data_IF_503719542636
#
_entry.id   IF_503719542636
#
_cell.length_a   1.000
_cell.length_b   1.000
_cell.length_c   1.000
_cell.angle_alpha   90.00
_cell.angle_beta   90.00
_cell.angle_gamma   90.00
#
_symmetry.space_group_name_H-M   'P 1'
#
loop_
_entity.id
_entity.type
_entity.pdbx_description
1 polymer ?
#
# COMPACT_ATOMS: atom_id res chain seq x y z
N UNK A 1 -10.18 25.98 -28.91
CA UNK A 1 -10.19 26.10 -27.45
C UNK A 1 -11.39 24.92 -27.59
N UNK A 2 -11.13 24.08 -26.27
CA UNK A 2 -11.65 22.62 -25.81
C UNK A 2 -12.94 23.06 -24.84
N UNK A 3 -14.21 23.56 -25.62
CA UNK A 3 -15.07 23.44 -24.60
C UNK A 3 -15.99 22.54 -24.09
N UNK A 4 -15.14 21.60 -22.59
CA UNK A 4 -16.08 20.97 -22.11
C UNK A 4 -17.42 20.94 -22.25
N UNK A 5 -18.68 20.37 -22.19
CA UNK A 5 -20.11 20.02 -22.92
C UNK A 5 -20.63 20.05 -21.33
N UNK A 6 -21.82 20.79 -21.15
CA UNK A 6 -22.19 20.91 -19.98
C UNK A 6 -23.45 20.01 -20.09
N UNK A 7 -23.07 19.10 -18.93
CA UNK A 7 -24.20 17.82 -18.90
C UNK A 7 -25.26 17.67 -17.30
N UNK A 8 -25.98 16.43 -17.59
CA UNK A 8 -26.75 16.49 -16.42
C UNK A 8 -25.44 16.61 -14.33
N UNK A 9 -24.45 16.15 -15.22
CA UNK A 9 -23.84 15.72 -13.95
C UNK A 9 -22.30 16.09 -13.64
N UNK A 10 -22.36 17.66 -14.53
CA UNK A 10 -21.45 18.38 -14.35
C UNK A 10 -21.04 19.87 -13.30
N UNK A 11 -20.04 20.39 -12.96
CA UNK A 11 -20.28 21.58 -12.17
C UNK A 11 -19.12 22.39 -13.07
N UNK A 12 -19.24 23.59 -12.73
CA UNK A 12 -18.56 24.79 -13.26
C UNK A 12 -17.36 25.15 -11.84
N UNK A 13 -17.85 24.51 -10.66
CA UNK A 13 -16.82 24.73 -9.45
C UNK A 13 -15.48 24.02 -9.63
N UNK A 14 -14.67 24.88 -9.17
CA UNK A 14 -12.64 24.94 -9.51
C UNK A 14 -12.23 25.21 -8.38
N UNK A 15 -12.36 24.65 -7.30
CA UNK A 15 -11.59 24.90 -6.44
C UNK A 15 -9.99 24.62 -6.31
N UNK A 16 -9.74 23.57 -7.45
CA UNK A 16 -8.26 23.09 -7.29
C UNK A 16 -7.84 23.31 -8.22
N UNK A 17 -8.56 24.24 -9.18
CA UNK A 17 -8.14 25.00 -11.02
C UNK A 17 -7.84 23.62 -11.74
N UNK A 18 -8.72 22.40 -11.71
CA UNK A 18 -8.25 21.37 -12.84
C UNK A 18 -9.30 21.11 -13.60
N UNK A 19 -10.99 21.99 -13.02
CA UNK A 19 -12.17 22.12 -14.09
C UNK A 19 -12.14 23.06 -14.62
N UNK A 20 -12.05 22.47 -16.04
CA UNK A 20 -11.81 23.56 -17.71
C UNK A 20 -13.12 24.34 -17.55
N UNK A 21 -14.15 23.68 -16.93
CA UNK A 21 -15.69 24.53 -17.10
C UNK A 21 -16.97 24.04 -16.82
N UNK A 22 -17.35 22.57 -17.71
CA UNK A 22 -18.17 21.57 -17.12
C UNK A 22 -17.45 20.34 -16.69
N UNK A 23 -16.98 20.51 -15.40
CA UNK A 23 -16.20 18.96 -15.13
C UNK A 23 -17.17 18.22 -14.59
N UNK A 24 -16.68 17.21 -14.14
CA UNK A 24 -17.69 15.86 -13.78
C UNK A 24 -16.48 15.67 -12.00
N UNK A 25 -17.03 15.89 -10.81
CA UNK A 25 -16.05 15.84 -9.88
C UNK A 25 -17.09 15.09 -8.70
N UNK A 26 -15.87 14.96 -7.23
CA UNK A 26 -16.80 13.84 -6.29
C UNK A 26 -16.95 12.61 -6.62
N UNK A 27 -17.39 12.21 -5.83
CA UNK A 27 -17.74 10.74 -5.41
C UNK A 27 -19.36 10.07 -5.77
N UNK A 28 -19.88 8.95 -6.98
CA UNK A 28 -20.46 8.84 -7.40
C UNK A 28 -21.32 8.07 -6.90
N UNK A 29 -20.94 7.40 -5.71
CA UNK A 29 -21.49 6.20 -4.98
C UNK A 29 -21.97 5.25 -5.67
N UNK A 30 -21.85 4.88 -7.34
CA UNK A 30 -22.44 3.95 -7.98
C UNK A 30 -22.38 4.32 -9.78
N UNK A 31 -23.06 3.51 -10.53
CA UNK A 31 -23.33 4.27 -11.79
C UNK A 31 -24.18 5.22 -11.51
N UNK A 32 -24.33 6.62 -12.10
CA UNK A 32 -25.51 7.18 -12.57
C UNK A 32 -25.19 7.43 -14.09
N UNK A 33 -26.51 7.87 -14.33
CA UNK A 33 -26.67 8.17 -16.22
C UNK A 33 -26.53 10.07 -16.19
N UNK A 34 -25.43 9.64 -16.83
CA UNK A 34 -24.67 10.91 -17.32
C UNK A 34 -25.36 11.51 -19.48
N UNK A 35 -26.20 12.98 -18.95
CA UNK A 35 -26.27 13.06 -20.41
C UNK A 35 -26.11 14.54 -20.96
N UNK A 36 -25.48 14.43 -21.70
CA UNK A 36 -24.93 15.82 -22.78
C UNK A 36 -25.66 16.36 -23.79
N UNK A 37 -25.93 17.70 -24.01
CA UNK A 37 -26.96 17.88 -25.14
C UNK A 37 -26.16 18.12 -26.24
N UNK A 38 -25.84 17.60 -27.63
CA UNK A 38 -24.95 17.67 -28.72
C UNK A 38 -25.55 18.61 -29.69
N UNK A 39 -26.74 19.42 -29.36
CA UNK A 39 -27.39 19.90 -30.38
C UNK A 39 -27.21 20.65 -30.97
N UNK A 40 -25.50 21.53 -30.25
CA UNK A 40 -24.97 22.71 -30.70
C UNK A 40 -24.35 21.96 -32.21
N UNK A 41 -24.01 20.97 -31.99
CA UNK A 41 -23.14 20.39 -33.09
C UNK A 41 -23.57 19.70 -34.68
N UNK A 42 -24.92 19.90 -34.44
CA UNK A 42 -25.73 19.42 -35.67
C UNK A 42 -25.30 19.84 -36.65
N UNK A 43 -25.40 18.86 -37.68
CA UNK A 43 -24.94 18.95 -39.27
C UNK A 43 -23.56 19.58 -39.17
N UNK A 44 -22.90 19.41 -37.92
CA UNK A 44 -20.56 19.14 -38.27
C UNK A 44 -20.71 17.47 -37.82
N UNK A 45 -18.83 17.41 -38.36
CA UNK A 45 -18.60 16.24 -37.80
C UNK A 45 -17.79 16.67 -37.09
N UNK A 46 -17.66 15.99 -36.00
CA UNK A 46 -17.39 16.15 -34.49
C UNK A 46 -16.44 14.90 -33.79
N UNK A 47 -15.40 15.26 -33.05
CA UNK A 47 -14.67 14.28 -32.48
C UNK A 47 -15.48 14.01 -30.98
N UNK A 48 -15.47 12.90 -30.11
CA UNK A 48 -16.10 12.95 -28.58
C UNK A 48 -14.78 12.55 -28.05
N UNK A 49 -14.45 13.33 -27.23
CA UNK A 49 -13.36 12.80 -26.42
C UNK A 49 -13.17 13.30 -24.87
N UNK A 50 -13.32 11.70 -24.09
CA UNK A 50 -12.91 11.96 -22.04
C UNK A 50 -11.77 12.51 -22.16
N UNK A 51 -11.80 13.19 -20.74
CA UNK A 51 -10.76 13.71 -20.48
C UNK A 51 -10.65 13.31 -18.58
N UNK A 52 -9.52 12.77 -18.46
CA UNK A 52 -9.63 12.56 -17.22
C UNK A 52 -8.30 13.36 -16.65
N UNK A 53 -8.37 14.13 -15.73
CA UNK A 53 -7.11 15.25 -14.79
C UNK A 53 -7.26 14.53 -13.38
N UNK A 54 -5.76 14.38 -12.99
CA UNK A 54 -5.37 14.28 -11.60
C UNK A 54 -4.25 15.46 -11.28
N UNK A 55 -4.23 15.61 -9.84
CA UNK A 55 -3.16 16.48 -9.90
C UNK A 55 -1.94 15.46 -8.58
N UNK A 56 -1.04 16.07 -7.86
CA UNK A 56 -0.15 15.41 -7.39
C UNK A 56 -0.52 15.28 -5.78
N UNK A 57 -1.69 15.55 -5.49
CA UNK A 57 -2.10 15.35 -3.97
C UNK A 57 -2.59 13.69 -4.03
N UNK A 58 -3.48 13.51 -3.94
CA UNK A 58 -4.18 12.24 -3.75
C UNK A 58 -5.01 11.30 -4.89
N UNK A 59 -4.79 10.08 -5.13
CA UNK A 59 -4.85 9.16 -6.35
C UNK A 59 -6.14 8.40 -5.40
N UNK A 60 -7.23 8.19 -6.11
CA UNK A 60 -9.13 7.28 -6.12
C UNK A 60 -8.83 6.51 -6.98
N UNK A 61 -10.09 6.06 -6.83
CA UNK A 61 -10.68 5.02 -7.74
C UNK A 61 -10.58 5.20 -9.24
N UNK A 62 -10.98 6.72 -9.23
CA UNK A 62 -10.86 7.35 -10.98
C UNK A 62 -12.08 7.40 -11.50
N UNK A 63 -12.43 7.45 -12.73
CA UNK A 63 -13.71 7.32 -13.39
C UNK A 63 -13.58 6.68 -14.43
N UNK A 64 -15.01 5.29 -14.16
CA UNK A 64 -15.00 4.81 -15.30
C UNK A 64 -16.52 5.46 -15.65
N UNK A 65 -16.49 4.46 -17.44
CA UNK A 65 -18.09 4.84 -18.23
C UNK A 65 -17.80 3.93 -19.03
N UNK A 66 -19.48 3.96 -18.71
CA UNK A 66 -19.60 2.52 -19.55
C UNK A 66 -21.10 2.83 -20.19
N UNK A 67 -21.99 2.17 -21.34
CA UNK A 67 -23.06 2.06 -21.94
C UNK A 67 -23.09 3.75 -22.68
N UNK A 68 -22.33 3.67 -23.25
CA UNK A 68 -22.18 5.15 -24.41
C UNK A 68 -23.13 4.83 -25.17
N UNK A 69 -23.77 5.98 -25.25
CA UNK A 69 -24.98 5.86 -26.57
C UNK A 69 -24.84 7.85 -27.40
N UNK A 70 -24.52 7.69 -28.23
CA UNK A 70 -24.98 8.88 -28.89
C UNK A 70 -26.39 8.79 -30.15
N UNK A 71 -27.10 9.79 -30.01
CA UNK A 71 -28.93 9.84 -31.15
C UNK A 71 -28.27 11.36 -31.61
N UNK A 72 -28.47 11.07 -32.56
CA UNK A 72 -28.72 12.05 -33.89
C UNK A 72 -30.19 12.06 -34.20
N UNK A 73 -31.33 13.23 -34.45
CA UNK A 73 -32.55 13.04 -35.05
C UNK A 73 -33.54 11.35 -34.54
N UNK A 74 -33.21 11.34 -33.25
CA UNK A 74 -34.12 10.03 -33.04
C UNK A 74 -33.72 8.82 -33.02
N UNK A 75 -32.53 8.76 -33.70
CA UNK A 75 -31.87 7.11 -33.82
C UNK A 75 -30.36 7.39 -33.32
N UNK A 76 -29.81 5.77 -32.88
CA UNK A 76 -28.66 5.93 -32.25
C UNK A 76 -27.81 5.74 -33.06
N UNK A 77 -26.53 6.37 -33.23
CA UNK A 77 -25.26 6.57 -34.37
C UNK A 77 -24.61 5.94 -33.81
N UNK A 78 -24.13 6.15 -32.49
CA UNK A 78 -23.12 5.62 -31.70
C UNK A 78 -23.06 4.43 -30.52
N UNK A 79 -23.03 3.31 -30.37
CA UNK A 79 -23.31 2.70 -28.74
C UNK A 79 -21.81 2.01 -28.51
N UNK A 80 -21.18 2.07 -27.47
CA UNK A 80 -20.00 1.32 -26.87
C UNK A 80 -20.28 1.11 -25.36
N UNK A 81 -20.57 -0.42 -25.36
CA UNK A 81 -21.10 -0.95 -24.23
C UNK A 81 -19.58 -1.60 -23.92
N UNK A 82 -18.33 -0.79 -23.72
CA UNK A 82 -17.14 -2.39 -23.88
C UNK A 82 -16.96 -3.63 -23.60
N UNK A 83 -17.74 -4.28 -24.34
CA UNK A 83 -17.43 -5.96 -24.10
C UNK A 83 -17.44 -6.13 -25.56
N UNK A 84 -17.59 -5.50 -26.68
CA UNK A 84 -16.97 -5.48 -27.86
C UNK A 84 -15.15 -4.42 -28.08
N UNK A 85 -15.18 -4.29 -29.86
CA UNK A 85 -14.22 -3.50 -30.35
C UNK A 85 -15.09 -2.15 -29.59
N UNK A 86 -13.61 -1.18 -29.00
CA UNK A 86 -14.42 -0.11 -28.57
C UNK A 86 -14.41 0.92 -29.94
N UNK A 87 -15.50 1.81 -29.63
CA UNK A 87 -15.56 3.00 -31.04
C UNK A 87 -14.30 4.26 -30.95
N UNK A 88 -14.38 3.91 -29.05
CA UNK A 88 -13.10 5.27 -28.61
C UNK A 88 -11.76 4.20 -29.08
N UNK A 89 -10.83 5.40 -28.90
CA UNK A 89 -9.05 5.71 -29.64
C UNK A 89 -8.86 5.62 -27.88
N UNK A 90 -8.46 4.32 -27.31
CA UNK A 90 -7.87 4.48 -25.80
C UNK A 90 -6.71 5.35 -25.91
N UNK A 91 -6.43 6.65 -25.46
CA UNK A 91 -4.95 7.01 -24.69
C UNK A 91 -5.20 7.14 -23.19
N UNK A 92 -4.67 6.01 -22.48
CA UNK A 92 -4.37 6.29 -20.81
C UNK A 92 -5.57 5.70 -20.76
N UNK A 93 -6.96 5.62 -20.81
CA UNK A 93 -7.77 4.66 -20.80
C UNK A 93 -7.78 3.28 -21.11
N UNK A 94 -8.43 2.16 -20.42
CA UNK A 94 -8.41 1.01 -20.76
C UNK A 94 -9.79 0.26 -20.07
N UNK A 95 -9.59 -0.91 -20.99
CA UNK A 95 -11.06 -2.04 -20.41
C UNK A 95 -10.35 -2.28 -19.14
N UNK A 96 -11.67 -2.44 -18.02
CA UNK A 96 -11.15 -2.92 -16.88
C UNK A 96 -12.17 -4.07 -16.57
N UNK A 97 -12.23 -5.08 -15.97
CA UNK A 97 -12.93 -5.72 -15.68
C UNK A 97 -13.30 -5.88 -14.15
N UNK A 98 -13.20 -4.09 -13.48
CA UNK A 98 -12.98 -3.81 -12.22
C UNK A 98 -12.13 -4.16 -11.12
N UNK A 99 -11.01 -4.87 -11.30
CA UNK A 99 -10.33 -5.36 -10.96
C UNK A 99 -9.04 -4.26 -10.63
N UNK A 100 -8.30 -3.98 -9.71
CA UNK A 100 -6.82 -3.39 -9.55
C UNK A 100 -6.28 -4.55 -9.09
N UNK A 101 -4.88 -4.52 -10.11
CA UNK A 101 -3.84 -5.84 -10.26
C UNK A 101 -2.71 -4.65 -9.56
N UNK A 102 -1.55 -5.18 -8.53
CA UNK A 102 -0.85 -4.25 -8.57
C UNK A 102 0.78 -5.35 -8.36
N UNK A 103 1.86 -4.87 -8.47
CA UNK A 103 2.95 -5.34 -8.40
C UNK A 103 3.38 -5.52 -6.60
N UNK A 104 3.64 -6.54 -6.62
CA UNK A 104 4.01 -7.08 -4.81
C UNK A 104 5.30 -7.91 -5.01
N UNK A 105 5.82 -7.85 -4.18
CA UNK A 105 7.13 -8.45 -3.40
C UNK A 105 7.57 -8.57 -2.46
N UNK A 106 8.67 -9.37 -2.13
CA UNK A 106 9.36 -9.62 -0.67
C UNK A 106 10.35 -9.31 -1.25
N UNK A 107 11.52 -8.26 -0.63
CA UNK A 107 12.69 -8.02 -0.44
C UNK A 107 13.42 -8.60 1.09
N UNK A 108 14.43 -9.39 0.97
CA UNK A 108 15.05 -10.35 1.65
C UNK A 108 16.90 -9.88 1.70
N UNK A 109 16.69 -8.95 2.97
CA UNK A 109 18.05 -8.23 3.12
C UNK A 109 19.05 -9.11 4.60
N UNK A 110 20.04 -9.08 4.71
CA UNK A 110 20.82 -9.75 6.28
C UNK A 110 21.03 -8.48 6.35
N UNK A 111 20.91 -8.03 7.24
CA UNK A 111 21.27 -7.13 8.39
C UNK A 111 22.53 -7.07 9.67
N UNK A 112 23.05 -6.13 10.14
CA UNK A 112 24.13 -6.68 11.18
C UNK A 112 24.57 -5.59 11.60
N UNK A 113 25.71 -5.34 13.08
CA UNK A 113 25.58 -4.33 13.41
C UNK A 113 27.46 -3.40 13.05
N UNK A 114 27.63 -3.76 11.49
CA UNK A 114 28.62 -3.24 11.03
C UNK A 114 28.68 -1.76 9.86
N UNK A 115 29.52 -1.25 10.02
CA UNK A 115 29.30 -0.08 8.79
C UNK A 115 28.30 1.22 9.30
N UNK A 116 27.44 1.06 8.44
CA UNK A 116 26.42 2.13 8.79
C UNK A 116 25.34 1.98 9.72
N UNK A 117 25.21 0.26 9.35
CA UNK A 117 23.94 -0.31 10.94
C UNK A 117 24.85 -0.72 12.16
N UNK A 118 26.18 -0.29 12.20
CA UNK A 118 26.61 -0.34 13.95
C UNK A 118 25.17 0.94 14.42
N UNK A 119 24.38 2.11 13.83
CA UNK A 119 23.81 2.63 14.48
C UNK A 119 22.30 1.68 14.82
N UNK A 120 22.03 0.63 14.45
CA UNK A 120 21.05 -0.09 14.73
C UNK A 120 21.14 -0.79 16.38
N UNK A 121 22.37 -0.49 17.09
CA UNK A 121 22.16 -0.98 17.99
C UNK A 121 22.56 0.08 19.09
N UNK A 122 22.49 1.31 18.49
CA UNK A 122 23.27 2.48 19.37
C UNK A 122 22.00 3.35 19.48
N UNK A 123 20.66 2.86 19.70
CA UNK A 123 19.41 3.65 19.46
C UNK A 123 18.97 4.29 21.04
N UNK A 124 19.09 5.56 21.38
CA UNK A 124 19.18 6.20 22.57
C UNK A 124 17.14 6.76 22.66
N UNK A 125 16.96 5.37 23.58
CA UNK A 125 15.55 5.51 24.13
C UNK A 125 15.59 5.88 25.72
N UNK A 126 15.12 6.34 26.63
CA UNK A 126 14.92 7.02 27.76
C UNK A 126 16.61 6.85 28.44
N UNK A 127 16.48 5.94 29.41
CA UNK A 127 17.83 5.65 30.06
C UNK A 127 18.62 4.95 29.41
N UNK A 128 18.61 4.45 27.88
CA UNK A 128 19.23 2.84 27.28
C UNK A 128 19.07 3.37 26.35
N UNK A 129 20.19 2.05 25.84
CA UNK A 129 20.12 1.54 23.91
C UNK A 129 19.75 0.81 23.66
N UNK A 130 18.38 1.25 22.80
CA UNK A 130 17.59 0.18 21.93
C UNK A 130 18.52 -0.47 20.91
N UNK A 131 18.70 -1.60 20.62
CA UNK A 131 19.54 -2.59 19.76
C UNK A 131 17.79 -3.11 19.09
N UNK A 132 18.26 -3.09 17.71
CA UNK A 132 17.54 -3.82 16.37
C UNK A 132 18.28 -5.25 16.43
N UNK A 133 17.89 -6.59 16.08
CA UNK A 133 18.15 -7.95 16.45
C UNK A 133 19.13 -7.69 14.89
N UNK A 134 20.44 -8.28 14.54
CA UNK A 134 20.86 -8.70 13.01
C UNK A 134 20.38 -9.63 12.70
N UNK A 135 20.28 -10.10 11.88
CA UNK A 135 19.26 -11.48 10.71
C UNK A 135 19.24 -11.25 9.45
N UNK A 136 18.24 -12.01 8.99
CA UNK A 136 17.24 -11.97 7.62
C UNK A 136 15.98 -10.93 8.31
N UNK A 137 15.98 -9.87 7.77
CA UNK A 137 14.85 -8.72 7.24
C UNK A 137 14.15 -9.52 6.43
N UNK A 138 12.86 -9.67 6.40
CA UNK A 138 11.89 -10.05 5.38
C UNK A 138 11.44 -8.53 5.34
N UNK A 139 10.94 -7.79 4.09
CA UNK A 139 10.23 -6.77 4.34
C UNK A 139 8.91 -7.46 2.97
N UNK A 140 7.72 -6.97 3.17
CA UNK A 140 6.83 -7.18 2.07
C UNK A 140 6.63 -5.93 1.39
N UNK A 141 6.61 -5.57 0.31
CA UNK A 141 6.41 -4.71 -0.87
C UNK A 141 4.85 -4.73 -1.44
N UNK A 142 3.99 -3.65 -1.52
CA UNK A 142 2.52 -3.73 -2.40
C UNK A 142 2.28 -2.75 -2.80
N UNK A 143 2.60 -2.83 -4.09
CA UNK A 143 2.22 -1.42 -4.89
C UNK A 143 1.05 -0.86 -5.43
N UNK A 144 -0.16 -1.63 -4.93
CA UNK A 144 -1.53 -1.37 -4.27
C UNK A 144 -1.79 0.22 -3.55
N UNK A 145 -0.96 -0.04 -2.81
CA UNK A 145 -1.17 1.21 -1.58
C UNK A 145 0.61 2.42 -1.92
N UNK A 146 0.40 3.67 -2.23
CA UNK A 146 0.99 4.64 -2.49
C UNK A 146 1.35 5.06 -0.81
N UNK A 147 0.93 4.77 0.35
CA UNK A 147 1.22 5.01 1.56
C UNK A 147 1.32 4.23 2.63
N UNK A 148 1.91 4.29 3.74
CA UNK A 148 2.51 3.69 5.08
C UNK A 148 1.35 3.73 6.17
N UNK A 149 -0.03 4.54 5.92
CA UNK A 149 -0.51 5.07 6.88
C UNK A 149 -1.25 3.78 7.71
N UNK A 150 -0.65 3.10 8.81
CA UNK A 150 -1.03 2.11 9.31
C UNK A 150 -2.11 2.13 10.20
N UNK A 151 -2.70 3.12 10.57
CA UNK A 151 -4.01 3.62 11.64
C UNK A 151 -4.95 3.84 10.62
N UNK A 152 -5.12 3.41 9.73
CA UNK A 152 -6.38 3.67 8.51
C UNK A 152 -6.24 1.85 8.19
N UNK A 153 -4.91 1.66 7.68
CA UNK A 153 -5.16 0.09 7.48
C UNK A 153 -4.19 -0.73 7.76
N UNK A 154 -4.61 -1.04 9.40
CA UNK A 154 -3.21 -1.48 10.04
C UNK A 154 -2.40 -3.23 8.98
N UNK A 155 -1.80 -3.23 8.95
CA UNK A 155 -1.24 -4.44 9.01
C UNK A 155 -0.80 -4.00 7.03
N UNK A 156 -1.55 -3.27 6.46
CA UNK A 156 -1.30 -2.78 4.76
C UNK A 156 0.06 -1.90 4.66
N UNK A 157 -0.42 -1.21 3.65
CA UNK A 157 0.93 -0.30 3.28
C UNK A 157 1.70 -0.31 2.21
N UNK A 158 2.29 0.37 1.45
CA UNK A 158 3.31 0.24 0.24
C UNK A 158 4.34 -0.82 0.91
N UNK A 159 4.67 -0.47 1.96
CA UNK A 159 5.92 -1.20 2.29
C UNK A 159 5.93 -1.57 3.96
N UNK A 160 6.57 -2.71 4.17
CA UNK A 160 6.53 -2.72 5.33
C UNK A 160 7.39 -4.09 6.18
N UNK A 161 7.97 -4.31 7.47
CA UNK A 161 8.71 -5.26 7.69
C UNK A 161 8.19 -6.18 8.10
N UNK A 162 8.10 -7.87 8.11
CA UNK A 162 7.71 -8.79 8.53
C UNK A 162 7.85 -9.17 9.98
N UNK A 163 7.71 -8.40 11.41
CA UNK A 163 7.91 -9.62 12.26
C UNK A 163 8.74 -11.10 12.77
N UNK A 164 9.62 -11.15 12.88
CA UNK A 164 9.70 -12.42 12.99
C UNK A 164 9.47 -12.98 14.76
N UNK A 165 9.13 -11.82 15.85
CA UNK A 165 8.60 -12.24 17.06
C UNK A 165 7.02 -11.48 16.67
N UNK A 166 5.98 -12.26 17.24
CA UNK A 166 4.36 -11.29 17.17
C UNK A 166 4.34 -11.19 18.65
N UNK A 167 5.16 -10.96 19.75
CA UNK A 167 4.90 -10.89 21.40
C UNK A 167 4.60 -9.26 21.52
N UNK A 168 3.41 -8.79 21.47
CA UNK A 168 2.82 -7.68 21.99
C UNK A 168 3.63 -6.88 22.94
N UNK A 169 4.67 -6.07 22.87
CA UNK A 169 5.01 -5.72 23.68
C UNK A 169 4.50 -4.33 24.45
N UNK A 170 4.55 -4.68 26.28
CA UNK A 170 3.14 -3.41 26.76
C UNK A 170 4.36 -2.45 27.65
N UNK A 171 4.25 -1.47 28.01
CA UNK A 171 4.67 -0.45 29.11
C UNK A 171 3.97 -0.98 30.42
N UNK A 172 4.96 -0.44 31.39
CA UNK A 172 4.59 -1.34 32.73
C UNK A 172 3.49 -0.65 33.22
N UNK A 173 2.18 -0.18 32.48
CA UNK A 173 0.91 0.23 32.77
C UNK A 173 0.10 0.26 31.85
N UNK A 174 0.51 -1.13 31.44
CA UNK A 174 -0.15 -1.93 30.48
C UNK A 174 -1.02 -1.59 29.13
N UNK A 175 -0.14 -0.06 28.67
CA UNK A 175 -0.41 0.65 27.70
C UNK A 175 0.74 -0.28 26.26
N UNK A 176 0.12 -0.21 25.58
CA UNK A 176 1.10 -1.01 23.90
C UNK A 176 1.90 0.28 23.80
N UNK A 177 2.91 -0.41 23.48
CA UNK A 177 4.39 -0.09 23.02
C UNK A 177 4.10 0.50 21.10
N UNK A 178 4.80 1.79 20.99
CA UNK A 178 4.58 2.18 19.51
C UNK A 178 6.01 0.61 18.74
N UNK A 179 5.05 0.64 17.29
CA UNK A 179 5.57 0.05 16.47
C UNK A 179 7.36 -0.16 16.50
N UNK A 180 7.35 1.00 17.02
CA UNK A 180 9.28 1.19 16.80
C UNK A 180 9.70 0.01 17.81
N UNK A 181 9.13 0.02 19.22
CA UNK A 181 10.16 -1.29 20.12
C UNK A 181 9.38 -2.57 19.55
N UNK A 182 7.63 -2.90 18.94
CA UNK A 182 7.18 -4.01 18.29
C UNK A 182 8.51 -4.83 17.42
N UNK A 183 9.25 -3.81 16.71
CA UNK A 183 9.41 -4.52 15.86
C UNK A 183 11.36 -4.96 15.85
N UNK A 184 11.62 -4.50 16.83
CA UNK A 184 13.38 -4.48 17.17
C UNK A 184 13.67 -5.70 16.63
N UNK A 185 13.03 -6.67 17.13
CA UNK A 185 13.51 -8.47 17.22
C UNK A 185 12.45 -8.81 15.62
N UNK A 186 12.31 -7.95 14.49
CA UNK A 186 12.12 -8.64 13.34
C UNK A 186 12.94 -9.20 12.71
N UNK A 187 14.49 -9.68 12.75
CA UNK A 187 15.43 -9.87 12.20
C UNK A 187 15.29 -11.71 12.25
N UNK A 188 14.64 -12.46 11.26
CA UNK A 188 14.42 -13.83 11.35
C UNK A 188 16.32 -14.35 11.13
N UNK A 189 16.97 -15.45 12.35
CA UNK A 189 17.96 -15.95 13.20
C UNK A 189 17.87 -16.98 13.15
N UNK A 190 19.05 -17.83 13.66
CA UNK A 190 19.47 -18.62 13.79
C UNK A 190 19.77 -18.43 15.61
N UNK A 191 20.30 -17.44 15.55
CA UNK A 191 20.75 -16.96 16.81
C UNK A 191 19.75 -16.44 17.51
N UNK A 192 20.01 -16.41 19.24
CA UNK A 192 19.11 -15.65 20.43
C UNK A 192 19.09 -14.19 20.25
N UNK A 193 18.30 -13.42 20.25
CA UNK A 193 17.76 -11.85 20.18
C UNK A 193 19.11 -11.64 21.85
N UNK A 194 18.68 -10.48 21.60
CA UNK A 194 19.26 -9.73 22.85
C UNK A 194 17.93 -8.91 23.79
N UNK A 195 18.13 -9.30 25.14
CA UNK A 195 16.84 -8.93 25.77
C UNK A 195 16.74 -7.71 26.11
N UNK A 196 15.99 -6.35 26.08
CA UNK A 196 15.70 -5.56 25.98
C UNK A 196 15.02 -4.80 27.43
N UNK A 197 15.18 -4.02 27.92
CA UNK A 197 14.63 -2.50 28.51
C UNK A 197 14.90 -1.44 28.96
N UNK A 198 14.01 -0.42 29.08
CA UNK A 198 14.28 0.93 28.40
C UNK A 198 13.14 1.55 30.00
N UNK A 199 13.68 2.50 30.55
CA UNK A 199 12.59 3.21 31.27
C UNK A 199 12.48 4.75 30.71
N UNK A 200 11.21 5.15 30.38
CA UNK A 200 10.37 6.67 30.34
C UNK A 200 9.87 7.06 31.13
N UNK A 201 9.88 8.13 31.46
CA UNK A 201 9.10 9.10 32.37
C UNK A 201 8.50 7.94 33.63
N UNK A 202 9.05 7.38 34.23
CA UNK A 202 8.86 6.02 35.66
C UNK A 202 7.86 4.86 34.87
N UNK A 203 7.79 4.78 33.92
CA UNK A 203 7.16 3.40 32.76
C UNK A 203 8.33 2.53 32.09
N UNK A 204 8.23 1.33 32.19
CA UNK A 204 9.18 0.95 31.89
C UNK A 204 9.10 -0.05 30.56
N UNK A 205 9.69 -0.55 30.04
CA UNK A 205 9.17 -1.45 28.78
C UNK A 205 10.18 -2.69 28.60
N UNK A 206 9.97 -3.83 29.18
CA UNK A 206 10.85 -4.59 28.82
C UNK A 206 10.25 -6.16 28.15
N UNK A 207 11.73 -6.52 26.98
CA UNK A 207 11.36 -7.77 26.15
C UNK A 207 12.46 -8.72 26.71
N UNK A 208 11.42 -9.59 26.98
CA UNK A 208 12.96 -11.10 27.19
C UNK A 208 12.67 -12.53 26.09
N UNK A 209 11.38 -11.94 25.34
CA UNK A 209 11.24 -12.93 24.58
C UNK A 209 12.57 -13.42 23.24
N UNK A 210 13.33 -13.61 23.76
CA UNK A 210 14.80 -13.69 22.89
C UNK A 210 14.84 -15.21 22.27
N UNK A 211 14.12 -15.59 22.17
CA UNK A 211 13.49 -17.39 21.09
C UNK A 211 14.33 -16.76 19.25
N UNK A 212 15.06 -17.73 19.26
CA UNK A 212 15.78 -17.54 17.78
C UNK A 212 14.41 -17.98 16.78
N UNK A 213 13.92 -17.42 15.83
CA UNK A 213 12.99 -17.20 14.63
C UNK A 213 13.74 -17.77 13.64
N UNK A 214 14.07 -18.51 12.84
CA UNK A 214 14.86 -18.74 11.77
C UNK A 214 13.84 -18.89 10.60
N UNK A 215 12.59 -19.42 10.58
CA UNK A 215 11.94 -19.38 9.20
C UNK A 215 10.27 -18.58 9.21
N UNK A 216 10.57 -17.88 7.78
CA UNK A 216 9.56 -17.12 7.58
C UNK A 216 8.55 -18.16 6.87
N UNK A 217 7.17 -18.06 6.94
CA UNK A 217 6.10 -19.26 6.31
C UNK A 217 4.65 -18.07 6.19
N UNK A 218 4.52 -17.94 5.04
CA UNK A 218 3.65 -16.98 4.59
C UNK A 218 2.14 -17.59 5.00
N UNK A 219 2.21 -18.80 5.10
CA UNK A 219 0.74 -19.28 5.68
C UNK A 219 0.77 -19.00 7.56
N UNK A 220 1.36 -18.09 8.27
CA UNK A 220 1.73 -17.43 9.69
C UNK A 220 0.88 -16.49 9.42
N UNK A 221 0.04 -15.79 10.15
CA UNK A 221 -0.09 -14.65 11.13
C UNK A 221 0.98 -14.04 11.25
N UNK A 222 1.31 -12.87 10.57
CA UNK A 222 2.43 -11.53 11.35
C UNK A 222 1.44 -10.46 11.42
N UNK A 223 0.73 -10.55 11.87
CA UNK A 223 -0.12 -9.54 12.47
C UNK A 223 0.10 -9.58 14.00
N UNK A 224 0.13 -8.54 14.73
CA UNK A 224 -0.31 -8.42 16.46
C UNK A 224 -0.83 -7.76 16.80
N UNK A 225 -1.89 -8.41 17.17
CA UNK A 225 -3.44 -8.23 17.50
C UNK A 225 -3.29 -7.46 18.78
N UNK A 226 -2.36 -7.23 19.16
CA UNK A 226 -2.18 -6.36 20.56
C UNK A 226 -1.36 -4.93 20.52
N UNK A 227 -0.70 -5.06 18.73
CA UNK A 227 -0.35 -3.19 18.47
C UNK A 227 -0.63 -3.55 16.82
N UNK A 228 -1.78 -3.90 16.32
CA UNK A 228 -2.31 -4.02 14.85
C UNK A 228 -1.59 -3.19 13.72
N UNK A 229 -1.43 -1.86 14.38
CA UNK A 229 -0.12 -0.70 13.43
C UNK A 229 1.23 -1.31 13.09
N UNK A 230 1.49 -2.40 14.04
CA UNK A 230 3.10 -2.74 13.66
C UNK A 230 3.05 -4.49 13.57
N UNK A 231 1.86 -5.17 13.01
CA UNK A 231 1.66 -5.96 12.44
C UNK A 231 1.83 -5.88 10.51
N UNK A 232 2.24 -6.70 10.06
CA UNK A 232 2.03 -6.81 8.18
C UNK A 232 1.43 -8.39 8.18
N UNK A 233 0.27 -8.06 7.46
CA UNK A 233 -0.47 -8.78 6.54
C UNK A 233 0.73 -9.16 5.57
N UNK A 234 0.33 -10.46 5.05
CA UNK A 234 1.39 -11.67 4.07
C UNK A 234 0.44 -12.02 3.16
N UNK A 235 0.08 -12.13 1.84
CA UNK A 235 -0.09 -13.31 0.79
C UNK A 235 0.09 -14.54 1.40
N UNK A 236 -0.92 -15.16 1.22
CA UNK A 236 -0.59 -17.36 1.50
C UNK A 236 -0.18 -17.48 0.01
N UNK A 237 1.03 -17.54 -0.08
CA UNK A 237 1.67 -18.44 -1.37
C UNK A 237 1.96 -19.82 -1.44
N UNK A 238 2.44 -20.01 -0.15
CA UNK A 238 3.05 -21.35 0.49
C UNK A 238 4.33 -21.07 0.70
N UNK A 239 4.89 -19.65 0.53
CA UNK A 239 6.53 -19.36 0.08
C UNK A 239 6.90 -19.49 1.43
N UNK A 240 8.44 -19.97 1.77
CA UNK A 240 9.02 -19.91 3.08
C UNK A 240 10.40 -20.13 2.53
N UNK A 241 10.92 -18.64 3.38
CA UNK A 241 12.09 -18.57 3.56
C UNK A 241 12.64 -18.89 5.19
N UNK A 242 13.96 -19.50 5.15
CA UNK A 242 14.56 -20.13 6.04
C UNK A 242 16.06 -19.81 6.36
N UNK A 243 16.53 -19.18 7.16
CA UNK A 243 17.92 -18.86 7.57
C UNK A 243 18.73 -20.16 7.81
N UNK A 244 19.57 -20.94 7.21
CA UNK A 244 19.82 -22.35 7.59
C UNK A 244 21.93 -22.21 7.76
N UNK A 245 22.24 -20.99 7.63
CA UNK A 245 23.31 -20.97 8.45
C UNK A 245 23.99 -19.32 8.18
N UNK A 246 24.87 -19.05 9.60
CA UNK A 246 25.64 -17.69 9.71
C UNK A 246 26.43 -17.58 9.72
N UNK A 247 27.18 -16.97 9.13
CA UNK A 247 28.97 -16.64 9.54
C UNK A 247 28.99 -16.28 10.93
N UNK A 248 30.58 -17.07 11.55
CA UNK A 248 30.51 -16.71 12.67
C UNK A 248 30.27 -15.03 13.10
N UNK A 249 30.96 -14.18 12.57
CA UNK A 249 30.90 -13.03 12.37
C UNK A 249 29.28 -11.93 11.66
N UNK A 250 28.59 -13.19 11.57
CA UNK A 250 27.38 -12.47 11.26
C UNK A 250 27.40 -11.15 10.05
N UNK A 251 28.62 -11.40 8.98
CA UNK A 251 28.53 -10.47 8.14
C UNK A 251 27.88 -11.28 6.43
N UNK A 252 27.47 -12.38 6.95
CA UNK A 252 26.69 -13.46 5.63
C UNK A 252 25.83 -14.07 6.11
N UNK A 253 24.97 -14.42 5.71
CA UNK A 253 24.07 -15.83 5.97
C UNK A 253 23.77 -16.83 4.51
N UNK A 254 23.16 -17.74 4.89
CA UNK A 254 22.85 -18.88 3.77
C UNK A 254 21.18 -18.70 4.23
N UNK A 255 20.38 -18.51 2.95
CA UNK A 255 19.22 -18.60 2.94
C UNK A 255 18.74 -19.58 2.24
N UNK A 256 17.13 -20.01 2.31
CA UNK A 256 16.89 -20.86 1.63
C UNK A 256 15.69 -20.80 1.01
N UNK A 257 14.97 -20.59 -0.03
CA UNK A 257 13.81 -20.07 -0.01
C UNK A 257 12.91 -21.45 -0.76
N UNK A 258 11.60 -21.44 -0.98
CA UNK A 258 11.30 -22.85 -1.46
C UNK A 258 9.83 -22.55 -1.01
N UNK A 259 9.00 -23.01 -2.13
CA UNK A 259 7.54 -23.59 -1.85
C UNK A 259 7.42 -25.05 -1.40
#
# INVERSE_FOLDING_TARGET
>A
MNYSIQGNITTTDNPYRQNPGNGITGTSNGWVKAEFDLSAYAGQTIDLRFHYITDAAVSEAGWYIDNIQVTADGTTVLADDAEGDSAFAVEGFEKSDGKRYSDHYYLLEWRNHRGVDEGLAHILRGDRLLSYDPGLVVWYVDEGYDNNWTGVHPGEGFLGVVDADQHTLKWSGNTTASTLYQVHDAAFSLQKGAPFRVAINGSQLIDNDTAPTPAFDDSRSYDNKGAEDAGRNVPNYGLKIRVIGESADRTAARVLIHR
#
